data_IF_527287217787
#
_entry.id   IF_527287217787
#
_cell.length_a   1.000
_cell.length_b   1.000
_cell.length_c   1.000
_cell.angle_alpha   90.00
_cell.angle_beta   90.00
_cell.angle_gamma   90.00
#
_symmetry.space_group_name_H-M   'P 1'
#
loop_
_entity.id
_entity.type
_entity.pdbx_description
1 polymer ?
#
# COMPACT_ATOMS: atom_id res chain seq x y z
N UNK A 1 19.46 -17.98 14.61
CA UNK A 1 20.11 -16.58 13.66
C UNK A 1 18.65 -16.82 12.60
N UNK A 2 18.89 -17.86 11.68
CA UNK A 2 18.11 -18.07 10.84
C UNK A 2 16.46 -16.84 11.07
N UNK A 3 16.16 -17.75 11.79
CA UNK A 3 14.60 -16.98 12.36
C UNK A 3 14.67 -15.26 12.44
N UNK A 4 15.67 -15.07 12.94
CA UNK A 4 15.57 -13.67 13.46
C UNK A 4 15.88 -12.36 11.84
N UNK A 5 16.63 -13.22 10.61
CA UNK A 5 16.70 -12.65 9.34
C UNK A 5 15.56 -13.03 8.66
N UNK A 6 14.91 -14.31 8.49
CA UNK A 6 13.72 -14.65 7.64
C UNK A 6 12.57 -12.75 8.48
N UNK A 7 12.15 -13.15 9.38
CA UNK A 7 11.20 -12.22 10.12
C UNK A 7 11.69 -10.50 9.74
N UNK A 8 13.10 -10.29 9.83
CA UNK A 8 13.18 -9.30 9.38
C UNK A 8 13.20 -8.84 7.61
N UNK A 9 13.40 -9.57 6.83
CA UNK A 9 13.86 -9.16 5.60
C UNK A 9 11.86 -9.52 4.79
N UNK A 10 11.04 -10.34 5.74
CA UNK A 10 9.37 -10.20 5.56
C UNK A 10 8.80 -9.07 5.64
N UNK A 11 9.00 -8.14 7.33
CA UNK A 11 8.70 -6.75 7.69
C UNK A 11 9.27 -5.99 6.59
N UNK A 12 10.54 -5.93 6.56
CA UNK A 12 11.14 -4.95 5.58
C UNK A 12 10.41 -5.13 4.10
N UNK A 13 9.97 -6.17 3.06
CA UNK A 13 8.96 -6.37 2.51
C UNK A 13 7.83 -5.75 2.87
N UNK A 14 7.44 -6.26 3.39
CA UNK A 14 5.80 -5.18 3.77
C UNK A 14 5.67 -4.29 4.11
N UNK A 15 6.72 -3.33 4.21
CA UNK A 15 7.06 -2.22 4.59
C UNK A 15 7.23 -1.68 3.35
N UNK A 16 8.26 -1.76 2.36
CA UNK A 16 8.53 -1.61 1.10
C UNK A 16 7.01 -1.45 0.23
N UNK A 17 6.44 -2.67 0.53
CA UNK A 17 4.94 -2.37 -0.52
C UNK A 17 4.21 -1.40 -0.03
N UNK A 18 3.70 -1.13 1.54
CA UNK A 18 3.12 0.07 1.44
C UNK A 18 3.77 1.44 1.16
N UNK A 19 4.74 1.50 1.46
CA UNK A 19 5.54 2.86 0.86
C UNK A 19 5.54 2.76 -0.72
N UNK A 20 5.64 1.75 -1.36
CA UNK A 20 5.55 2.02 -2.76
C UNK A 20 4.29 2.45 -2.87
N UNK A 21 3.24 1.57 -2.67
CA UNK A 21 1.48 1.69 -2.83
C UNK A 21 1.03 3.08 -2.50
N UNK A 22 1.46 3.79 -1.58
CA UNK A 22 1.45 4.81 -1.08
C UNK A 22 2.36 6.17 -2.13
N UNK A 23 3.38 6.01 -2.39
CA UNK A 23 3.86 6.76 -3.92
C UNK A 23 3.24 6.60 -4.87
N UNK A 24 2.66 5.45 -5.46
CA UNK A 24 1.94 5.43 -6.34
C UNK A 24 0.73 6.16 -6.44
N UNK A 25 -0.06 5.94 -5.01
CA UNK A 25 -1.97 6.63 -4.50
C UNK A 25 -1.45 8.34 -5.06
N UNK A 26 -0.74 9.09 -3.77
CA UNK A 26 -0.11 10.07 -3.73
C UNK A 26 0.83 11.05 -5.05
N UNK A 27 0.97 10.11 -6.31
CA UNK A 27 1.47 10.36 -7.52
C UNK A 27 -0.03 10.70 -8.37
N UNK A 28 -0.29 9.67 -8.30
CA UNK A 28 -2.27 10.01 -8.91
C UNK A 28 -3.19 10.85 -8.33
N UNK A 29 -3.12 10.55 -7.43
CA UNK A 29 -3.74 11.69 -6.73
C UNK A 29 -3.54 12.42 -5.42
N UNK A 30 -2.58 13.71 -6.02
CA UNK A 30 -2.17 14.45 -5.48
C UNK A 30 -2.59 15.25 -4.16
N UNK A 31 -3.46 15.28 -4.37
CA UNK A 31 -4.92 15.63 -2.81
C UNK A 31 -5.14 15.01 -2.21
N UNK A 32 -4.65 13.84 -2.03
CA UNK A 32 -5.26 12.83 -1.07
C UNK A 32 -5.74 12.85 -0.17
N UNK A 33 -6.02 12.81 1.28
CA UNK A 33 -5.76 12.95 2.46
C UNK A 33 -4.85 11.99 2.81
N UNK A 34 -3.88 12.54 4.10
CA UNK A 34 -3.27 11.38 4.54
C UNK A 34 -3.75 10.19 5.38
N UNK A 35 -4.70 10.61 5.89
CA UNK A 35 -6.11 9.07 6.74
C UNK A 35 -5.80 8.10 5.63
N UNK A 36 -5.69 8.54 4.38
CA UNK A 36 -5.37 7.36 3.37
C UNK A 36 -4.34 6.38 3.73
N UNK A 37 -3.09 7.13 4.13
CA UNK A 37 -1.93 6.34 4.36
C UNK A 37 -1.72 5.12 5.72
N UNK A 38 -2.90 6.07 6.39
CA UNK A 38 -2.89 4.87 7.94
C UNK A 38 -3.75 3.58 7.22
N UNK A 39 -4.79 3.37 6.51
CA UNK A 39 -5.36 2.88 6.15
C UNK A 39 -4.57 1.52 5.05
N UNK A 40 -3.55 2.18 4.60
CA UNK A 40 -2.65 1.41 3.53
C UNK A 40 -1.66 0.42 4.63
N UNK A 41 -1.05 0.84 5.48
CA UNK A 41 -0.05 0.88 6.38
C UNK A 41 -1.36 -0.68 6.83
N UNK A 42 -2.33 -0.52 7.55
CA UNK A 42 -3.25 -1.60 8.01
C UNK A 42 -3.60 -2.82 6.94
N UNK A 43 -3.50 -2.34 5.69
CA UNK A 43 -3.43 -3.58 4.87
C UNK A 43 -2.67 -5.01 4.85
N UNK A 44 -3.47 -5.85 4.44
CA UNK A 44 -2.03 -7.01 4.29
C UNK A 44 -1.61 -7.50 2.94
N UNK A 45 -0.42 -7.75 2.65
CA UNK A 45 0.47 -7.94 1.29
C UNK A 45 -0.11 -8.45 0.38
N UNK A 46 -1.41 -9.23 0.62
CA UNK A 46 -2.04 -9.47 -0.53
C UNK A 46 -3.28 -8.61 -1.05
N UNK A 47 -3.59 -7.69 0.33
CA UNK A 47 -4.22 -6.67 -0.47
C UNK A 47 -3.74 -5.79 -0.68
N UNK A 48 -2.75 -5.12 -0.65
CA UNK A 48 -1.65 -4.74 -1.20
C UNK A 48 -1.23 -4.78 -2.84
N UNK A 49 -1.11 -5.91 -2.80
CA UNK A 49 -0.88 -6.35 -4.13
C UNK A 49 -2.04 -5.85 -5.04
N UNK A 50 -3.33 -6.50 -4.75
CA UNK A 50 -4.75 -5.86 -5.43
C UNK A 50 -4.77 -5.05 -5.83
N UNK A 51 -4.62 -3.74 -4.58
CA UNK A 51 -4.71 -2.52 -4.39
C UNK A 51 -3.81 -1.88 -5.73
N UNK A 52 -2.72 -2.42 -5.90
CA UNK A 52 -1.45 -1.88 -6.91
C UNK A 52 -1.62 -2.31 -8.21
N UNK A 53 -2.72 -3.10 -8.68
CA UNK A 53 -3.16 -3.53 -9.88
C UNK A 53 -4.48 -2.77 -10.01
N UNK A 54 -5.36 -2.65 -9.30
CA UNK A 54 -6.45 -1.70 -9.54
C UNK A 54 -6.35 -0.53 -9.63
N UNK A 55 -5.27 0.21 -8.89
CA UNK A 55 -5.03 1.40 -9.18
C UNK A 55 -4.32 1.83 -10.65
N UNK A 56 -3.87 0.87 -11.53
CA UNK A 56 -3.77 1.36 -13.04
C UNK A 56 -4.90 2.12 -13.19
N UNK A 57 -5.76 1.38 -12.95
CA UNK A 57 -7.07 1.75 -13.83
C UNK A 57 -7.66 2.73 -13.34
N UNK A 58 -7.86 2.99 -11.90
CA UNK A 58 -8.40 4.29 -10.98
C UNK A 58 -8.51 5.54 -12.03
N UNK A 59 -9.61 6.42 -11.51
CA UNK A 59 -9.69 7.42 -12.04
C UNK A 59 -10.48 8.56 -11.10
N UNK A 60 -10.63 7.74 -9.79
CA UNK A 60 -11.42 8.76 -9.38
C UNK A 60 -10.76 8.14 -7.60
N UNK A 61 -9.83 9.38 -6.65
CA UNK A 61 -9.74 8.78 -5.53
C UNK A 61 -10.76 8.32 -4.74
N UNK A 62 -11.95 8.33 -4.87
CA UNK A 62 -13.10 8.00 -4.14
C UNK A 62 -13.01 6.41 -4.35
N UNK A 63 -12.43 5.81 -5.46
CA UNK A 63 -12.64 4.09 -5.28
C UNK A 63 -11.58 3.57 -4.56
N UNK A 64 -10.57 4.29 -3.91
CA UNK A 64 -9.87 3.55 -3.35
C UNK A 64 -10.42 2.93 -2.05
N UNK A 65 -11.92 3.67 -1.76
CA UNK A 65 -12.42 3.45 -0.74
C UNK A 65 -13.33 2.42 -0.91
N UNK A 66 -12.99 1.61 -1.97
CA UNK A 66 -13.43 -0.61 -2.03
C UNK A 66 -12.41 -0.88 -1.51
N UNK A 67 -10.67 -0.62 -1.45
CA UNK A 67 -9.54 -0.90 -0.92
C UNK A 67 -9.39 -0.49 0.61
N UNK A 68 -9.69 0.64 1.27
CA UNK A 68 -8.73 0.86 2.23
C UNK A 68 -10.04 1.25 3.54
#
# INVERSE_FOLDING_TARGET
>A
MEKGITKGMEKGMEKGKEELIWKQITKKFPKIPYDYYEKVKGLRADQLDILGLELIDMKDPQELDRFL
#
